data_IF_490522048085
#
_entry.id   IF_490522048085
#
_cell.length_a   1.000
_cell.length_b   1.000
_cell.length_c   1.000
_cell.angle_alpha   90.00
_cell.angle_beta   90.00
_cell.angle_gamma   90.00
#
_symmetry.space_group_name_H-M   'P 1'
#
loop_
_entity.id
_entity.type
_entity.pdbx_description
1 polymer ?
#
# COMPACT_ATOMS: atom_id res chain seq x y z
N UNK A 1 -11.30 -12.00 -3.44
CA UNK A 1 -10.92 -11.63 -2.27
C UNK A 1 -10.07 -10.54 -1.61
N UNK A 2 -11.03 -9.99 -0.69
CA UNK A 2 -9.95 -8.72 -0.10
C UNK A 2 -9.52 -9.12 1.28
N UNK A 3 -9.39 -8.09 1.86
CA UNK A 3 -8.79 -7.46 3.42
C UNK A 3 -10.45 -7.12 3.72
N UNK A 4 -11.52 -7.88 4.52
CA UNK A 4 -12.64 -7.10 5.22
C UNK A 4 -12.29 -6.70 6.10
N UNK A 5 -10.88 -6.86 6.88
CA UNK A 5 -10.68 -6.88 9.08
C UNK A 5 -9.36 -6.87 8.86
N UNK A 6 -8.92 -5.61 9.92
CA UNK A 6 -7.61 -5.45 10.03
C UNK A 6 -7.21 -5.62 11.58
N UNK A 7 -6.84 -6.14 12.21
CA UNK A 7 -6.29 -5.77 13.78
C UNK A 7 -4.56 -5.81 13.86
N UNK A 8 -4.29 -5.20 14.75
CA UNK A 8 -3.11 -4.85 14.99
C UNK A 8 -3.05 -4.88 16.88
N UNK A 9 -1.56 -5.06 17.39
CA UNK A 9 -1.32 -4.70 18.53
C UNK A 9 0.15 -4.48 18.53
N UNK A 10 0.24 -3.47 19.30
CA UNK A 10 1.56 -3.38 19.38
C UNK A 10 2.75 -2.75 18.43
N UNK A 11 2.25 -2.24 17.16
CA UNK A 11 2.72 -2.38 15.99
C UNK A 11 3.01 -0.94 15.53
N UNK A 12 4.52 -0.46 15.83
CA UNK A 12 5.26 0.35 15.48
C UNK A 12 4.49 1.86 16.81
N UNK A 13 3.75 2.82 16.12
CA UNK A 13 2.99 3.67 16.85
C UNK A 13 1.16 3.24 16.76
N UNK A 14 1.34 1.99 16.44
CA UNK A 14 -0.31 1.90 16.30
C UNK A 14 -0.39 0.84 17.07
N UNK A 15 -0.67 0.94 18.57
CA UNK A 15 -1.29 0.50 20.28
C UNK A 15 -1.67 -0.65 19.61
N UNK A 16 -3.37 -0.33 19.16
CA UNK A 16 -4.39 -1.14 18.91
C UNK A 16 -5.01 -0.55 17.66
N UNK A 17 -5.09 -1.43 16.68
CA UNK A 17 -5.75 -1.36 15.76
C UNK A 17 -7.01 -2.60 14.94
N UNK A 18 -8.51 -2.05 15.10
CA UNK A 18 -9.51 -3.27 14.96
C UNK A 18 -10.11 -2.67 13.76
N UNK A 19 -10.24 -2.56 12.48
CA UNK A 19 -10.84 -1.27 12.00
C UNK A 19 -11.26 -2.16 10.70
N UNK A 20 -12.94 -2.15 9.97
CA UNK A 20 -13.36 -3.25 8.61
C UNK A 20 -12.69 -2.68 7.55
N UNK A 21 -12.94 -2.68 6.33
CA UNK A 21 -12.01 -2.25 5.49
C UNK A 21 -12.97 -2.82 3.93
N UNK A 22 -13.04 -1.98 3.54
CA UNK A 22 -13.65 -2.04 2.30
C UNK A 22 -12.85 -2.18 0.76
N UNK A 23 -13.63 -2.01 -0.43
CA UNK A 23 -12.59 -2.32 -1.54
C UNK A 23 -12.19 -1.04 -1.38
N UNK A 24 -12.54 0.01 -1.62
CA UNK A 24 -11.46 1.10 -1.21
C UNK A 24 -11.08 1.79 -0.04
N UNK A 25 -9.78 1.86 0.37
CA UNK A 25 -9.86 2.43 1.34
C UNK A 25 -8.77 3.75 1.61
N UNK A 26 -9.06 5.04 2.08
CA UNK A 26 -8.58 5.92 2.55
C UNK A 26 -8.29 6.51 3.94
N UNK A 27 -6.71 5.83 4.08
CA UNK A 27 -6.12 6.11 5.54
C UNK A 27 -6.00 7.57 5.38
N UNK A 28 -6.82 8.21 6.26
CA UNK A 28 -6.66 10.29 6.24
C UNK A 28 -6.03 10.29 7.81
N UNK A 29 -5.55 11.14 8.33
CA UNK A 29 -5.08 11.51 9.07
C UNK A 29 -3.70 12.19 9.05
N UNK A 30 -2.87 13.32 10.08
CA UNK A 30 -1.86 13.62 9.83
C UNK A 30 -0.46 13.20 9.80
N UNK A 31 0.21 14.30 8.83
CA UNK A 31 1.80 13.74 8.99
C UNK A 31 2.36 12.77 10.53
N UNK A 32 2.69 11.50 10.30
CA UNK A 32 3.55 10.56 11.62
C UNK A 32 1.81 10.17 12.40
N UNK A 33 1.05 10.11 12.12
CA UNK A 33 -0.14 9.71 12.53
C UNK A 33 -0.15 7.74 12.43
N UNK A 34 0.10 7.77 11.76
CA UNK A 34 0.77 6.05 11.51
C UNK A 34 0.13 5.33 10.15
N UNK A 35 -0.40 6.31 8.86
CA UNK A 35 -0.97 6.00 8.18
C UNK A 35 0.01 4.82 7.14
N UNK A 36 1.61 5.45 7.04
CA UNK A 36 2.13 4.09 6.42
C UNK A 36 2.44 3.14 7.80
N UNK A 37 2.54 3.59 8.59
CA UNK A 37 2.87 1.89 9.22
C UNK A 37 1.42 1.09 9.39
N UNK A 38 0.46 1.90 9.15
CA UNK A 38 -0.39 0.59 8.56
C UNK A 38 -0.54 0.19 6.90
N UNK A 39 0.07 0.52 6.34
CA UNK A 39 0.21 0.01 4.73
C UNK A 39 1.46 -0.68 5.09
N UNK A 40 2.01 -0.40 5.77
CA UNK A 40 3.25 -1.49 6.39
C UNK A 40 3.18 -2.52 7.20
N UNK A 41 1.68 -2.99 7.67
CA UNK A 41 1.43 -4.30 8.16
C UNK A 41 1.11 -5.12 6.89
N UNK A 42 0.30 -4.67 5.94
CA UNK A 42 0.32 -5.42 4.70
C UNK A 42 1.50 -5.85 4.27
N UNK A 43 2.81 -4.52 3.99
CA UNK A 43 3.57 -5.35 3.22
C UNK A 43 4.44 -6.26 3.97
N UNK A 44 4.45 -6.20 4.93
CA UNK A 44 4.85 -6.78 6.16
C UNK A 44 4.38 -8.46 5.63
N UNK A 45 3.00 -8.69 5.65
CA UNK A 45 2.29 -9.95 5.28
C UNK A 45 3.19 -10.20 4.11
N UNK A 46 2.81 -9.80 3.15
CA UNK A 46 3.76 -9.66 1.32
C UNK A 46 4.42 -10.56 1.72
N UNK A 47 5.29 -10.31 2.20
CA UNK A 47 7.09 -9.88 2.56
C UNK A 47 7.43 -11.46 3.38
N UNK A 48 6.58 -11.96 3.89
CA UNK A 48 6.83 -13.52 4.70
C UNK A 48 6.34 -14.33 3.53
N UNK A 49 5.23 -14.34 3.03
CA UNK A 49 4.31 -14.71 1.96
C UNK A 49 5.55 -14.93 0.35
N UNK A 50 6.22 -14.27 -0.24
CA UNK A 50 6.56 -14.64 -1.45
C UNK A 50 7.99 -15.32 -1.20
N UNK A 51 7.69 -15.66 -2.37
CA UNK A 51 9.18 -17.05 -2.09
C UNK A 51 10.52 -16.27 -2.10
N UNK A 52 11.12 -16.37 -1.13
CA UNK A 52 12.69 -16.41 -0.90
C UNK A 52 12.41 -14.78 0.18
N UNK A 53 10.85 -14.88 0.88
CA UNK A 53 10.89 -14.01 1.88
C UNK A 53 11.15 -14.46 2.93
N UNK A 54 10.28 -14.38 3.97
CA UNK A 54 10.00 -15.11 5.64
C UNK A 54 10.48 -13.98 6.46
N UNK A 55 9.76 -14.72 8.10
CA UNK A 55 9.74 -13.71 8.55
C UNK A 55 11.14 -12.64 9.39
N UNK A 56 12.23 -14.05 9.40
CA UNK A 56 13.42 -13.22 9.89
C UNK A 56 13.30 -11.86 9.06
N UNK A 57 13.48 -12.24 7.24
CA UNK A 57 13.50 -11.25 6.71
C UNK A 57 13.31 -9.65 6.68
N UNK A 58 11.45 -9.94 7.09
CA UNK A 58 10.59 -9.17 7.29
C UNK A 58 10.88 -8.38 8.50
N UNK A 59 11.00 -9.07 9.22
CA UNK A 59 11.50 -8.20 10.69
C UNK A 59 12.80 -7.57 10.66
N UNK A 60 13.74 -8.20 10.22
CA UNK A 60 15.46 -7.62 9.79
C UNK A 60 15.43 -6.36 8.79
N UNK A 61 14.69 -6.09 7.87
CA UNK A 61 14.33 -4.88 7.07
C UNK A 61 13.53 -3.96 7.98
N UNK A 62 13.10 -4.11 9.24
CA UNK A 62 12.62 -2.68 10.00
C UNK A 62 13.43 -2.58 10.92
N UNK A 63 14.27 -2.97 11.01
CA UNK A 63 15.33 -2.61 12.13
C UNK A 63 14.86 -4.00 13.38
N UNK A 64 14.61 -5.09 13.25
CA UNK A 64 14.28 -6.37 14.35
C UNK A 64 12.80 -5.57 14.90
N UNK A 65 12.75 -6.75 15.88
CA UNK A 65 11.01 -6.86 16.87
C UNK A 65 10.94 -5.52 17.76
N UNK A 66 12.30 -5.56 18.07
CA UNK A 66 11.95 -3.31 18.94
C UNK A 66 12.09 -2.23 18.28
N UNK A 67 11.83 -2.39 17.07
CA UNK A 67 11.74 -0.96 16.15
C UNK A 67 10.54 -1.04 15.64
N UNK A 68 9.71 -2.39 15.88
CA UNK A 68 8.42 -2.72 14.94
C UNK A 68 7.52 -2.44 16.31
N UNK A 69 8.10 -2.84 17.38
CA UNK A 69 7.23 -2.34 18.53
C UNK A 69 6.50 -1.50 19.17
N UNK A 70 5.51 -0.93 19.79
CA UNK A 70 5.18 0.19 20.26
C UNK A 70 6.02 0.33 21.56
N UNK A 71 6.63 1.99 21.66
CA UNK A 71 7.02 1.61 23.13
C UNK A 71 5.97 2.20 23.98
N UNK A 72 5.26 2.44 23.67
CA UNK A 72 4.08 3.01 25.00
C UNK A 72 3.32 1.50 25.42
N UNK A 73 3.71 0.09 24.60
CA UNK A 73 2.97 -1.28 24.96
C UNK A 73 3.30 -1.46 26.17
N UNK A 74 2.86 -2.56 26.44
CA UNK A 74 2.96 -3.02 28.12
C UNK A 74 3.88 -4.70 27.61
N UNK A 75 3.66 -4.99 26.05
CA UNK A 75 3.44 -6.44 26.30
C UNK A 75 4.68 -6.97 25.18
N UNK A 76 5.88 -7.71 25.12
CA UNK A 76 6.80 -7.84 24.67
C UNK A 76 6.20 -8.52 23.30
N UNK A 77 7.01 -7.89 21.80
CA UNK A 77 6.21 -7.96 20.83
C UNK A 77 5.24 -7.26 20.06
N UNK A 78 4.68 -8.00 19.12
CA UNK A 78 3.47 -7.09 18.53
C UNK A 78 2.67 -8.54 17.93
N UNK A 79 1.38 -8.10 17.27
CA UNK A 79 0.27 -8.65 16.99
C UNK A 79 -0.03 -8.45 15.45
N UNK A 80 -0.71 -9.67 14.82
CA UNK A 80 -1.10 -8.55 13.69
C UNK A 80 -2.62 -10.00 13.06
N UNK A 81 -3.72 -9.65 12.89
CA UNK A 81 -4.47 -10.19 12.49
C UNK A 81 -5.54 -9.82 11.14
N UNK A 82 -5.55 -10.63 10.64
CA UNK A 82 -6.36 -10.31 9.24
C UNK A 82 -7.02 -11.40 8.60
N UNK A 83 -8.60 -10.49 8.09
CA UNK A 83 -9.47 -11.87 7.99
C UNK A 83 -9.90 -10.99 6.27
N UNK A 84 -10.13 -11.92 5.94
CA UNK A 84 -10.23 -11.84 3.89
C UNK A 84 -11.49 -12.91 3.48
N UNK A 85 -12.02 -12.21 2.33
CA UNK A 85 -13.41 -12.75 1.99
C UNK A 85 -14.27 -12.27 0.87
N UNK A 86 -15.30 -12.09 0.36
CA UNK A 86 -15.95 -10.98 -0.22
C UNK A 86 -16.83 -10.78 0.23
N UNK A 87 -18.06 -10.15 -0.84
CA UNK A 87 -19.31 -9.29 -0.37
C UNK A 87 -20.05 -10.35 0.42
N UNK A 88 -20.41 -11.42 -0.36
CA UNK A 88 -21.09 -12.97 0.35
C UNK A 88 -20.79 -13.84 1.67
N UNK A 89 -18.91 -13.33 1.61
CA UNK A 89 -18.54 -14.48 2.66
C UNK A 89 -17.56 -13.92 3.49
N UNK A 90 -18.11 -12.66 3.99
CA UNK A 90 -16.40 -11.69 4.56
C UNK A 90 -15.60 -12.03 5.32
N UNK A 91 -15.52 -13.10 6.37
CA UNK A 91 -14.74 -13.84 6.86
C UNK A 91 -14.51 -15.29 6.48
N UNK A 92 -14.15 -15.51 5.38
CA UNK A 92 -13.62 -16.90 4.43
C UNK A 92 -12.79 -17.00 5.06
N UNK A 93 -11.56 -16.37 5.41
CA UNK A 93 -10.29 -16.91 5.80
C UNK A 93 -10.29 -15.79 7.16
N UNK A 94 -9.22 -16.50 8.03
CA UNK A 94 -8.34 -15.05 9.03
C UNK A 94 -6.76 -15.60 9.10
N UNK A 95 -6.13 -15.31 9.23
CA UNK A 95 -4.57 -15.39 9.39
C UNK A 95 -4.21 -14.45 10.78
N UNK A 96 -3.95 -14.61 12.03
CA UNK A 96 -3.33 -14.50 12.76
C UNK A 96 -1.91 -14.75 12.96
N UNK A 97 -1.05 -13.77 13.39
CA UNK A 97 0.32 -13.73 13.49
C UNK A 97 0.67 -13.38 15.06
N UNK A 98 1.35 -13.96 16.24
CA UNK A 98 2.23 -13.25 17.01
C UNK A 98 3.40 -13.23 16.83
N UNK A 99 4.38 -12.27 17.44
CA UNK A 99 5.63 -11.98 17.00
C UNK A 99 6.50 -11.49 18.32
N UNK A 100 7.52 -12.18 19.25
CA UNK A 100 8.24 -11.61 19.66
C UNK A 100 9.85 -11.62 20.27
N UNK A 101 10.86 -11.48 21.01
CA UNK A 101 12.01 -11.27 20.74
C UNK A 101 12.40 -12.50 21.19
N UNK A 102 13.55 -13.59 21.10
CA UNK A 102 13.99 -14.79 21.38
C UNK A 102 14.47 -13.83 22.91
N UNK A 103 13.99 -14.40 24.06
CA UNK A 103 15.07 -14.10 25.12
C UNK A 103 16.42 -14.32 24.99
N UNK A 104 17.30 -14.12 26.03
CA UNK A 104 18.73 -14.33 26.60
C UNK A 104 19.32 -14.38 25.14
N UNK A 105 19.46 -12.90 24.83
CA UNK A 105 21.03 -12.67 23.85
C UNK A 105 20.46 -12.87 21.95
N UNK A 106 19.34 -13.78 21.60
CA UNK A 106 19.32 -13.95 20.56
C UNK A 106 18.62 -13.24 19.77
N UNK A 107 19.26 -12.12 18.82
CA UNK A 107 18.38 -11.16 18.24
C UNK A 107 17.08 -11.69 16.83
N UNK A 108 16.87 -12.81 17.14
CA UNK A 108 15.70 -13.13 15.95
C UNK A 108 14.35 -13.09 16.50
N UNK A 109 13.49 -12.88 15.84
CA UNK A 109 12.21 -12.86 15.63
C UNK A 109 11.61 -14.46 16.03
N UNK A 110 11.14 -14.58 17.17
CA UNK A 110 10.06 -16.12 17.27
C UNK A 110 8.62 -15.94 16.99
N UNK A 111 8.07 -16.85 16.97
CA UNK A 111 6.28 -16.61 16.39
C UNK A 111 6.04 -17.29 18.24
N UNK A 112 5.03 -15.92 18.77
CA UNK A 112 4.67 -16.10 19.84
C UNK A 112 2.93 -17.31 19.65
N UNK A 113 2.60 -17.10 18.40
CA UNK A 113 1.50 -17.89 17.71
C UNK A 113 1.41 -17.63 16.37
N UNK A 114 1.26 -18.81 15.79
CA UNK A 114 0.22 -18.62 14.19
C UNK A 114 -0.87 -19.42 14.27
N UNK A 115 -1.70 -18.66 13.58
CA UNK A 115 -2.94 -19.60 13.17
C UNK A 115 -3.65 -19.13 12.43
N UNK A 116 -4.54 -20.01 11.17
CA UNK A 116 -5.31 -19.87 10.33
C UNK A 116 -6.53 -20.36 10.32
N UNK A 117 -7.25 -19.84 9.81
CA UNK A 117 -8.79 -20.20 10.07
C UNK A 117 -9.96 -20.02 8.58
N UNK A 118 -10.06 -21.20 8.11
CA UNK A 118 -11.45 -21.44 7.08
C UNK A 118 -12.41 -20.95 7.19
N UNK A 119 -13.53 -20.49 7.18
CA UNK A 119 -15.32 -20.81 7.33
C UNK A 119 -15.09 -20.46 9.32
N UNK A 120 -14.45 -20.37 9.47
CA UNK A 120 -14.12 -20.17 11.33
C UNK A 120 -13.88 -21.60 11.62
N UNK A 121 -13.32 -22.29 11.17
CA UNK A 121 -12.72 -23.54 11.31
C UNK A 121 -10.86 -23.22 11.48
N UNK A 122 -10.82 -23.48 12.74
CA UNK A 122 -9.40 -23.19 13.10
C UNK A 122 -8.41 -24.40 12.38
N UNK A 123 -7.49 -24.17 11.29
CA UNK A 123 -6.79 -25.04 9.99
C UNK A 123 -5.08 -25.23 10.86
N UNK A 124 -4.87 -24.26 11.27
CA UNK A 124 -3.57 -23.88 12.08
C UNK A 124 -3.72 -23.54 13.49
N UNK A 125 -2.77 -24.11 14.24
CA UNK A 125 -2.37 -23.94 15.71
C UNK A 125 -1.20 -23.82 16.27
N UNK A 126 -0.15 -23.11 15.99
CA UNK A 126 1.13 -22.95 16.72
C UNK A 126 0.93 -22.40 17.80
N UNK A 127 1.66 -22.89 19.39
CA UNK A 127 3.10 -23.40 19.03
C UNK A 127 2.26 -25.07 18.92
N UNK A 128 2.60 -25.90 18.22
CA UNK A 128 1.93 -27.70 18.30
C UNK A 128 2.95 -28.53 19.03
N UNK A 129 2.61 -29.29 18.85
CA UNK A 129 3.51 -30.41 19.77
C UNK A 129 4.87 -30.42 19.06
N UNK A 130 4.60 -30.58 17.97
CA UNK A 130 6.18 -30.36 17.41
C UNK A 130 7.13 -28.94 17.76
N UNK A 131 6.57 -27.86 17.64
CA UNK A 131 7.22 -26.85 17.99
C UNK A 131 7.60 -26.67 19.42
N UNK A 132 6.71 -27.44 20.54
CA UNK A 132 6.88 -27.77 21.99
C UNK A 132 8.60 -28.35 22.00
N UNK A 133 8.51 -29.85 21.26
CA UNK A 133 9.89 -30.80 21.11
C UNK A 133 10.77 -29.84 20.46
N UNK A 134 10.44 -29.24 19.36
CA UNK A 134 11.75 -28.74 18.41
C UNK A 134 11.41 -26.88 18.42
N UNK A 135 11.67 -25.71 19.71
CA UNK A 135 11.46 -24.58 19.44
C UNK A 135 12.17 -23.40 18.58
N UNK A 136 13.03 -24.26 17.71
CA UNK A 136 13.77 -23.33 16.52
C UNK A 136 12.84 -23.41 14.88
N UNK A 137 11.71 -24.38 15.29
CA UNK A 137 10.69 -24.08 14.18
C UNK A 137 9.94 -22.66 14.54
N UNK A 138 9.75 -22.21 15.26
CA UNK A 138 9.13 -21.13 15.77
C UNK A 138 9.90 -19.64 14.99
N UNK A 139 10.91 -20.05 14.61
CA UNK A 139 12.09 -18.64 13.77
C UNK A 139 11.24 -18.45 12.55
N UNK A 140 10.44 -20.02 11.94
CA UNK A 140 9.85 -19.61 10.86
C UNK A 140 7.98 -19.73 10.98
N UNK A 141 7.60 -18.83 9.67
CA UNK A 141 6.01 -19.76 9.81
C UNK A 141 5.65 -20.38 8.74
N UNK A 142 4.50 -20.68 8.99
CA UNK A 142 3.85 -21.53 7.87
C UNK A 142 3.61 -21.16 6.53
N UNK A 143 3.46 -19.48 6.68
CA UNK A 143 3.16 -18.98 5.57
C UNK A 143 4.07 -18.84 4.70
N UNK A 144 5.54 -18.84 5.04
CA UNK A 144 6.67 -18.89 4.22
C UNK A 144 6.99 -20.26 4.03
N UNK A 145 6.76 -20.97 4.67
CA UNK A 145 6.85 -22.62 4.06
C UNK A 145 5.92 -23.73 3.36
N UNK A 146 6.47 -23.59 1.98
CA UNK A 146 5.97 -24.36 0.80
C UNK A 146 5.10 -25.47 1.07
N UNK A 147 5.99 -26.53 1.73
CA UNK A 147 5.05 -27.77 2.44
C UNK A 147 4.19 -27.26 3.46
N UNK A 148 4.50 -27.25 4.42
CA UNK A 148 3.12 -26.42 5.77
C UNK A 148 1.80 -25.88 5.38
N UNK A 149 2.21 -25.20 4.49
CA UNK A 149 0.58 -24.30 3.85
C UNK A 149 0.08 -24.59 2.48
N UNK A 150 0.66 -26.22 2.72
CA UNK A 150 -0.84 -26.63 1.50
C UNK A 150 -1.98 -26.19 1.40
N UNK A 151 -2.54 -26.45 2.94
CA UNK A 151 -4.50 -26.77 3.04
C UNK A 151 -4.37 -24.91 2.78
N UNK A 152 -3.78 -24.03 2.92
CA UNK A 152 -4.13 -22.64 2.96
C UNK A 152 -3.28 -21.72 1.82
N UNK A 153 -2.77 -22.51 0.56
CA UNK A 153 -2.03 -22.36 -0.22
C UNK A 153 -2.97 -20.59 -1.02
N UNK A 154 -4.16 -20.66 -1.38
CA UNK A 154 -4.98 -19.48 -1.78
C UNK A 154 -4.68 -18.21 -1.09
N UNK A 155 -4.36 -18.10 0.71
CA UNK A 155 -3.66 -17.44 1.86
C UNK A 155 -2.83 -16.86 1.04
N UNK A 156 -1.78 -17.22 1.00
CA UNK A 156 -0.27 -17.23 0.89
C UNK A 156 -0.02 -16.30 -0.59
N UNK A 157 -1.00 -16.94 -1.75
CA UNK A 157 -1.12 -16.39 -3.34
C UNK A 157 -1.66 -14.90 -2.67
N UNK A 158 -2.28 -15.04 -2.24
CA UNK A 158 -3.30 -13.46 -2.22
C UNK A 158 -2.73 -12.54 -1.71
N UNK A 159 -1.64 -12.71 -0.42
CA UNK A 159 -0.20 -12.26 0.21
C UNK A 159 0.27 -12.05 -0.46
N UNK A 160 1.23 -13.08 -1.09
CA UNK A 160 2.53 -12.51 -2.05
C UNK A 160 2.14 -11.93 -3.56
N UNK A 161 1.14 -11.80 -4.42
CA UNK A 161 0.53 -11.20 -5.37
C UNK A 161 0.11 -9.54 -4.70
N UNK A 162 -0.41 -9.51 -3.52
CA UNK A 162 -0.02 -7.66 -2.96
C UNK A 162 0.99 -6.81 -3.67
N UNK A 163 0.60 -5.52 -4.23
CA UNK A 163 1.38 -4.68 -4.94
C UNK A 163 1.48 -3.76 -3.78
N UNK A 164 2.92 -3.50 -3.57
CA UNK A 164 2.63 -2.20 -3.40
C UNK A 164 4.00 -0.95 -3.82
N UNK A 165 2.98 0.13 -4.52
CA UNK A 165 3.37 1.37 -4.76
C UNK A 165 3.84 2.27 -4.28
N UNK A 166 5.08 2.55 -3.91
CA UNK A 166 5.64 4.02 -3.55
C UNK A 166 6.58 4.55 -3.93
N UNK A 167 6.04 5.59 -4.69
CA UNK A 167 6.99 6.54 -5.59
C UNK A 167 8.05 7.15 -4.94
N UNK A 168 9.27 6.65 -5.41
CA UNK A 168 10.06 7.53 -5.26
C UNK A 168 10.23 8.40 -5.83
N UNK A 169 10.27 10.37 -6.56
CA UNK A 169 10.30 10.73 -7.83
C UNK A 169 11.65 10.95 -7.80
N UNK A 170 12.11 10.38 -6.99
CA UNK A 170 13.79 11.04 -7.66
C UNK A 170 14.97 9.73 -7.86
N UNK A 171 13.97 9.01 -8.76
CA UNK A 171 14.52 7.77 -9.38
C UNK A 171 14.20 7.27 -10.87
N UNK A 172 13.07 8.13 -11.20
CA UNK A 172 13.26 8.14 -13.24
C UNK A 172 13.92 9.26 -13.80
N UNK A 173 14.48 10.42 -12.82
CA UNK A 173 14.71 11.84 -13.57
C UNK A 173 16.23 11.51 -12.93
N UNK A 174 16.86 11.68 -14.62
CA UNK A 174 18.63 11.03 -14.37
C UNK A 174 18.73 13.29 -13.57
N UNK A 175 19.71 13.29 -12.77
CA UNK A 175 19.85 14.43 -12.32
C UNK A 175 21.48 14.36 -13.72
N UNK A 176 21.12 15.94 -13.74
CA UNK A 176 21.88 16.12 -14.89
C UNK A 176 23.68 15.92 -14.73
N UNK A 177 23.91 15.96 -13.34
CA UNK A 177 25.07 16.25 -12.73
C UNK A 177 25.58 14.87 -12.22
N UNK A 178 24.57 13.90 -12.08
CA UNK A 178 25.34 12.36 -11.52
C UNK A 178 26.07 11.83 -12.84
N UNK A 179 25.88 12.28 -13.69
CA UNK A 179 26.96 11.46 -14.99
C UNK A 179 26.75 9.88 -14.74
N UNK A 180 27.70 9.21 -14.93
CA UNK A 180 28.07 7.72 -15.12
C UNK A 180 27.81 7.12 -13.62
N UNK A 181 28.17 7.74 -12.75
CA UNK A 181 27.08 7.38 -10.92
C UNK A 181 25.72 6.87 -11.59
N UNK A 182 24.89 7.51 -12.21
CA UNK A 182 23.57 7.53 -12.13
C UNK A 182 23.62 5.88 -12.47
N UNK A 183 24.21 5.70 -13.85
CA UNK A 183 24.45 4.64 -14.27
C UNK A 183 24.56 2.85 -13.01
N UNK A 184 25.53 3.55 -12.28
CA UNK A 184 25.68 2.28 -11.08
C UNK A 184 25.16 2.62 -10.07
N UNK A 185 24.74 3.32 -9.27
CA UNK A 185 23.66 3.29 -8.41
C UNK A 185 22.15 3.23 -8.88
N UNK A 186 22.00 2.97 -9.92
CA UNK A 186 20.66 2.83 -11.20
C UNK A 186 19.67 2.54 -10.07
N UNK A 187 18.84 3.85 -10.38
CA UNK A 187 17.16 3.57 -9.86
C UNK A 187 16.39 2.15 -10.47
N UNK A 188 16.84 1.69 -9.45
CA UNK A 188 16.04 0.38 -9.06
C UNK A 188 14.67 0.40 -8.73
N UNK A 189 13.86 1.44 -8.35
CA UNK A 189 12.66 1.49 -8.25
C UNK A 189 11.68 1.96 -10.35
N UNK A 190 12.64 2.38 -10.64
CA UNK A 190 12.28 2.66 -12.42
C UNK A 190 12.66 1.66 -12.81
N UNK A 191 14.25 0.70 -12.80
CA UNK A 191 13.53 -0.19 -13.77
C UNK A 191 13.07 -1.95 -12.86
N UNK A 192 12.76 -1.68 -11.65
CA UNK A 192 11.70 -2.67 -11.51
C UNK A 192 10.57 -2.05 -12.63
N UNK A 193 9.86 -0.97 -11.90
CA UNK A 193 8.69 -0.66 -12.86
C UNK A 193 8.47 -1.35 -14.70
N UNK A 194 10.08 -0.96 -15.21
CA UNK A 194 9.88 -1.45 -16.79
C UNK A 194 10.14 -2.69 -16.51
N UNK A 195 10.67 -3.14 -16.00
CA UNK A 195 10.88 -4.80 -15.73
C UNK A 195 9.32 -5.63 -15.52
N UNK A 196 8.32 -4.72 -14.66
CA UNK A 196 7.31 -5.24 -14.34
C UNK A 196 6.09 -5.33 -16.01
N UNK A 197 6.60 -4.19 -16.48
CA UNK A 197 5.63 -3.90 -17.74
C UNK A 197 6.39 -5.21 -19.13
N UNK A 198 7.88 -5.44 -18.91
CA UNK A 198 8.16 -6.16 -20.03
C UNK A 198 7.73 -7.54 -19.09
N UNK A 199 7.53 -7.66 -18.22
CA UNK A 199 7.17 -9.56 -17.86
C UNK A 199 5.85 -9.82 -18.08
N UNK A 200 4.99 -8.95 -18.64
CA UNK A 200 3.70 -9.24 -19.20
C UNK A 200 3.15 -9.40 -20.50
N UNK A 201 2.67 -10.48 -20.64
CA UNK A 201 2.56 -10.60 -22.52
C UNK A 201 2.30 -9.46 -23.38
N UNK A 202 2.75 -9.01 -24.59
CA UNK A 202 2.92 -8.16 -25.18
C UNK A 202 1.27 -7.68 -25.66
N UNK A 203 0.01 -8.65 -25.73
CA UNK A 203 -0.85 -8.39 -26.18
C UNK A 203 -1.32 -7.38 -24.45
N UNK A 204 -1.44 -8.09 -23.54
CA UNK A 204 -1.65 -7.26 -22.15
C UNK A 204 -1.20 -6.21 -22.08
N UNK A 205 -0.18 -6.11 -22.33
CA UNK A 205 1.09 -4.44 -21.89
C UNK A 205 0.55 -4.00 -22.88
N UNK A 206 0.31 -3.79 -24.11
CA UNK A 206 -0.23 -3.04 -25.23
C UNK A 206 -1.49 -2.34 -24.86
N UNK A 207 -2.79 -3.43 -24.63
CA UNK A 207 -4.08 -3.14 -24.15
C UNK A 207 -3.98 -1.81 -22.81
N UNK A 208 -3.09 -2.54 -22.11
CA UNK A 208 -2.70 -1.79 -20.50
C UNK A 208 -2.49 -0.10 -20.97
N UNK A 209 -0.98 -0.04 -22.19
CA UNK A 209 -0.90 0.97 -22.75
C UNK A 209 -1.56 2.05 -23.43
N UNK A 210 -2.49 1.03 -24.31
CA UNK A 210 -3.68 2.07 -25.09
C UNK A 210 -4.25 2.64 -23.64
N UNK A 211 -4.55 2.05 -22.83
CA UNK A 211 -5.89 2.57 -21.79
C UNK A 211 -4.82 4.03 -20.60
N UNK A 212 -3.63 3.86 -20.46
CA UNK A 212 -3.08 4.82 -20.07
C UNK A 212 -2.88 6.24 -20.81
N UNK A 213 -2.68 5.68 -22.10
CA UNK A 213 -2.67 6.78 -23.10
C UNK A 213 -3.35 8.18 -23.32
N UNK A 214 -4.85 7.15 -23.42
CA UNK A 214 -6.22 7.69 -23.27
C UNK A 214 -6.22 8.53 -22.11
N UNK A 215 -6.16 7.97 -20.71
CA UNK A 215 -6.05 8.66 -19.50
C UNK A 215 -4.75 10.21 -19.88
N UNK A 216 -4.06 9.63 -20.50
CA UNK A 216 -2.54 10.92 -20.60
C UNK A 216 -3.55 11.87 -21.35
N UNK A 217 -4.27 11.35 -22.35
CA UNK A 217 -4.32 12.31 -23.47
C UNK A 217 -5.98 13.72 -22.92
N UNK A 218 -6.51 12.81 -21.83
CA UNK A 218 -7.32 13.90 -21.15
C UNK A 218 -6.51 14.95 -20.18
N UNK A 219 -5.58 14.55 -19.98
CA UNK A 219 -4.94 15.12 -18.51
C UNK A 219 -3.53 16.42 -18.62
N UNK A 220 -2.91 15.83 -19.68
CA UNK A 220 -1.74 16.38 -20.41
C UNK A 220 -1.61 17.10 -21.52
N UNK A 221 -1.48 18.09 -21.55
CA UNK A 221 -1.78 19.15 -22.47
C UNK A 221 -1.11 18.53 -23.51
N UNK A 222 -1.72 18.46 -25.20
CA UNK A 222 -0.65 17.68 -25.84
C UNK A 222 -0.17 16.89 -26.07
N UNK A 223 -0.47 15.98 -25.27
CA UNK A 223 0.09 14.40 -25.59
C UNK A 223 -0.63 13.63 -26.41
N UNK A 224 0.38 12.81 -27.18
CA UNK A 224 -0.24 12.33 -27.96
C UNK A 224 0.14 10.80 -28.27
N UNK A 225 1.26 10.75 -27.63
CA UNK A 225 1.69 8.70 -27.43
C UNK A 225 2.71 8.40 -26.66
N UNK A 226 2.16 7.16 -25.96
CA UNK A 226 3.23 6.65 -25.74
C UNK A 226 3.76 4.86 -25.86
N UNK A 227 4.87 5.11 -25.89
CA UNK A 227 5.48 4.23 -26.63
C UNK A 227 6.60 3.38 -25.65
N UNK A 228 6.22 2.05 -25.74
CA UNK A 228 7.93 1.48 -25.34
C UNK A 228 8.94 1.53 -26.32
N UNK A 229 9.86 2.01 -26.47
CA UNK A 229 10.90 1.37 -27.10
C UNK A 229 12.32 0.81 -26.46
N UNK A 230 12.41 -0.19 -27.55
CA UNK A 230 13.47 -1.27 -26.96
C UNK A 230 14.86 -0.51 -27.19
N UNK A 231 16.03 -0.43 -26.13
CA UNK A 231 17.33 -0.48 -26.64
C UNK A 231 18.49 -1.32 -26.75
N UNK A 232 19.36 -1.10 -27.60
CA UNK A 232 20.62 -1.67 -27.38
C UNK A 232 20.66 -2.70 -26.04
N UNK A 233 20.48 -4.36 -25.80
CA UNK A 233 21.05 -4.89 -24.64
C UNK A 233 20.31 -5.38 -23.77
N UNK A 234 18.58 -5.32 -24.33
CA UNK A 234 17.74 -6.04 -23.76
C UNK A 234 16.76 -4.73 -22.83
N UNK A 235 17.59 -3.54 -22.62
CA UNK A 235 17.03 -2.27 -22.29
C UNK A 235 15.81 -1.51 -22.61
N UNK A 236 14.55 -1.07 -21.89
CA UNK A 236 13.76 -0.99 -22.88
C UNK A 236 13.39 0.81 -21.89
N UNK A 237 12.36 1.62 -22.44
CA UNK A 237 12.06 2.87 -21.88
C UNK A 237 10.98 3.65 -22.57
N UNK A 238 10.54 4.35 -21.38
CA UNK A 238 9.46 5.29 -22.24
C UNK A 238 9.58 6.29 -23.35
N UNK A 239 8.78 6.14 -24.00
CA UNK A 239 8.67 7.64 -25.56
C UNK A 239 7.45 7.90 -25.18
N UNK A 240 7.16 9.29 -25.49
CA UNK A 240 6.46 9.81 -25.90
C UNK A 240 6.71 10.70 -26.82
N UNK A 241 5.16 11.22 -27.92
CA UNK A 241 5.19 12.47 -28.94
C UNK A 241 4.23 13.53 -27.90
N UNK A 242 4.72 14.64 -28.17
CA UNK A 242 3.47 15.96 -28.09
C UNK A 242 3.23 16.39 -29.40
N UNK A 243 2.26 17.16 -29.85
CA UNK A 243 1.84 17.74 -30.67
C UNK A 243 2.49 19.30 -31.07
N UNK A 244 3.14 19.91 -29.92
CA UNK A 244 3.27 21.00 -30.47
C UNK A 244 4.56 22.04 -30.43
N UNK A 245 5.70 21.98 -29.92
CA UNK A 245 6.80 22.55 -28.99
C UNK A 245 8.12 21.58 -30.15
N UNK A 246 7.47 20.38 -30.51
CA UNK A 246 8.44 19.44 -31.16
C UNK A 246 7.66 18.37 -31.74
N UNK A 247 6.97 18.56 -32.62
CA UNK A 247 5.99 18.07 -33.53
C UNK A 247 6.79 16.94 -34.20
N UNK A 248 6.33 15.45 -33.83
CA UNK A 248 7.23 14.38 -34.27
C UNK A 248 8.00 13.57 -33.46
N UNK A 249 8.89 14.49 -32.56
CA UNK A 249 10.31 14.29 -31.79
C UNK A 249 9.67 13.05 -31.13
N UNK A 250 10.48 12.37 -30.20
CA UNK A 250 10.06 11.39 -29.42
C UNK A 250 10.65 11.74 -28.46
N UNK A 251 10.19 12.11 -27.08
CA UNK A 251 11.19 12.12 -25.86
C UNK A 251 11.47 10.99 -25.06
N UNK A 252 12.31 10.79 -24.64
CA UNK A 252 12.07 9.34 -23.44
C UNK A 252 12.15 10.13 -21.92
N UNK A 253 11.52 9.03 -21.52
CA UNK A 253 10.68 9.33 -20.26
C UNK A 253 11.62 9.67 -19.11
N UNK A 254 12.89 10.66 -19.52
CA UNK A 254 13.90 10.93 -18.35
C UNK A 254 13.38 12.86 -18.60
N UNK A 255 12.56 13.16 -19.91
CA UNK A 255 12.33 14.41 -20.29
C UNK A 255 10.75 14.62 -19.98
N UNK A 256 10.04 13.23 -18.81
CA UNK A 256 8.60 13.53 -18.82
C UNK A 256 8.72 14.38 -17.40
N UNK A 257 7.69 15.00 -16.93
CA UNK A 257 7.82 15.73 -16.03
C UNK A 257 7.21 14.46 -14.73
N UNK A 258 7.61 14.73 -13.57
CA UNK A 258 7.49 13.62 -12.38
C UNK A 258 6.04 13.69 -11.94
N UNK A 259 4.87 14.23 -12.18
CA UNK A 259 3.64 14.42 -12.42
C UNK A 259 3.30 13.14 -13.17
N UNK A 260 3.70 12.95 -15.17
CA UNK A 260 2.87 12.59 -15.75
C UNK A 260 3.84 10.76 -15.10
N UNK A 261 5.21 10.77 -14.68
CA UNK A 261 5.58 9.75 -14.83
C UNK A 261 5.26 8.56 -13.07
N UNK A 262 4.40 9.80 -12.09
CA UNK A 262 3.72 9.15 -11.40
C UNK A 262 2.57 8.67 -11.82
N UNK A 263 1.78 9.83 -13.07
CA UNK A 263 0.20 8.96 -13.28
C UNK A 263 0.23 8.10 -14.13
N UNK A 264 1.16 7.67 -15.16
CA UNK A 264 1.66 6.66 -15.79
C UNK A 264 1.82 5.00 -14.75
N UNK A 265 2.39 5.53 -13.65
CA UNK A 265 2.95 4.36 -12.99
C UNK A 265 1.44 3.80 -11.50
N UNK A 266 0.70 4.55 -11.59
CA UNK A 266 -0.40 4.69 -10.85
C UNK A 266 -1.71 3.43 -11.51
N UNK A 267 -1.60 4.34 -12.87
CA UNK A 267 -2.48 3.24 -13.57
C UNK A 267 -2.05 2.20 -14.10
N UNK A 268 -0.77 2.02 -13.58
CA UNK A 268 -0.22 0.55 -14.20
C UNK A 268 -0.59 0.00 -13.14
N UNK A 269 -0.32 0.53 -12.16
CA UNK A 269 -0.59 -0.62 -10.57
C UNK A 269 -1.98 -0.40 -10.53
N UNK A 270 -3.06 -0.19 -10.96
CA UNK A 270 -4.40 0.10 -11.20
C UNK A 270 -5.22 -1.14 -11.62
N UNK A 271 -3.90 -1.25 -13.20
CA UNK A 271 -4.26 -1.91 -13.94
C UNK A 271 -3.68 -3.76 -13.96
N UNK A 272 -2.79 -3.76 -13.59
CA UNK A 272 -2.01 -4.79 -13.16
C UNK A 272 -2.28 -5.21 -11.96
N UNK A 273 -2.78 -5.14 -10.53
CA UNK A 273 -3.37 -5.45 -9.36
C UNK A 273 -4.33 -5.94 -9.39
N UNK A 274 -4.23 -7.65 -9.40
CA UNK A 274 -5.52 -8.42 -8.85
C UNK A 274 -6.05 -8.55 -7.47
N UNK A 275 -5.01 -8.61 -6.65
CA UNK A 275 -5.04 -8.56 -5.32
C UNK A 275 -4.98 -7.30 -4.80
N UNK A 276 -4.73 -7.08 -3.61
CA UNK A 276 -4.53 -6.02 -2.85
C UNK A 276 -3.41 -4.81 -3.47
N UNK A 277 -4.15 -3.80 -3.93
CA UNK A 277 -2.93 -2.50 -4.35
C UNK A 277 -2.36 -1.15 -3.09
N UNK A 278 -1.48 -0.95 -2.92
CA UNK A 278 -1.15 -0.33 -1.38
C UNK A 278 -0.16 0.90 -2.39
N UNK A 279 -1.18 2.39 -2.09
CA UNK A 279 -0.65 3.54 -2.68
C UNK A 279 -0.46 4.49 -1.87
N UNK A 280 0.73 4.92 -0.99
CA UNK A 280 1.34 5.81 -0.73
C UNK A 280 1.31 7.21 -1.48
N UNK A 281 0.08 7.98 -0.34
CA UNK A 281 0.19 9.85 -1.32
C UNK A 281 0.25 9.69 -2.87
N UNK A 282 -0.93 8.79 -3.04
CA UNK A 282 -0.96 8.32 -4.65
C UNK A 282 -0.86 10.30 -5.94
N UNK A 283 -1.79 11.04 -4.97
CA UNK A 283 -1.56 12.77 -5.45
C UNK A 283 -0.57 13.49 -5.52
N UNK A 284 0.93 13.31 -4.65
CA UNK A 284 1.63 13.92 -4.57
C UNK A 284 2.55 14.14 -6.49
N UNK A 285 2.97 15.50 -6.80
CA UNK A 285 3.35 15.53 -7.67
C UNK A 285 2.19 16.04 -8.84
N UNK A 286 1.28 15.46 -8.47
CA UNK A 286 -0.18 15.74 -9.40
C UNK A 286 -0.72 17.38 -9.16
N UNK A 287 -1.34 17.37 -10.41
CA UNK A 287 -2.32 18.90 -10.49
C UNK A 287 -3.52 18.61 -10.08
N UNK A 288 -3.91 19.67 -8.90
CA UNK A 288 -5.13 19.44 -8.47
C UNK A 288 -6.22 18.52 -8.86
N UNK A 289 -6.70 19.16 -10.11
CA UNK A 289 -7.55 18.84 -11.18
C UNK A 289 -7.56 17.42 -11.40
N UNK A 290 -6.62 16.92 -11.38
CA UNK A 290 -6.48 15.34 -11.83
C UNK A 290 -6.60 14.49 -10.53
N UNK A 291 -6.22 15.25 -9.18
CA UNK A 291 -6.49 14.62 -7.83
C UNK A 291 -7.67 14.22 -7.48
N UNK A 292 -8.55 15.21 -7.91
CA UNK A 292 -10.01 15.56 -7.77
C UNK A 292 -10.24 14.11 -8.47
N UNK A 293 -10.30 13.68 -9.22
CA UNK A 293 -10.57 13.10 -9.93
C UNK A 293 -10.37 11.31 -10.02
N UNK A 294 -8.91 11.61 -8.98
CA UNK A 294 -8.57 9.72 -9.08
C UNK A 294 -9.34 9.30 -8.18
N UNK A 295 -9.91 9.32 -7.38
CA UNK A 295 -11.05 8.80 -6.63
C UNK A 295 -12.16 7.62 -7.35
N UNK A 296 -12.64 8.31 -8.15
CA UNK A 296 -13.63 8.20 -9.28
C UNK A 296 -13.04 7.35 -10.60
N UNK A 297 -11.53 7.40 -10.74
CA UNK A 297 -10.85 6.97 -12.00
C UNK A 297 -10.51 5.46 -11.20
N UNK A 298 -10.19 5.45 -9.87
CA UNK A 298 -9.90 4.15 -9.38
C UNK A 298 -11.29 3.30 -9.60
N UNK A 299 -11.66 4.08 -9.01
CA UNK A 299 -13.42 3.09 -8.89
C UNK A 299 -13.87 2.29 -10.12
N UNK A 300 -13.82 3.60 -10.96
CA UNK A 300 -13.85 3.24 -12.71
C UNK A 300 -13.63 1.56 -13.28
N UNK A 301 -11.73 1.99 -13.06
CA UNK A 301 -10.74 0.86 -13.45
C UNK A 301 -10.98 -0.63 -12.82
N UNK A 302 -11.22 -0.35 -11.15
CA UNK A 302 -11.48 -1.77 -10.36
C UNK A 302 -12.76 -2.26 -10.12
N UNK A 303 -13.58 -1.73 -10.72
CA UNK A 303 -15.37 -1.99 -10.60
C UNK A 303 -15.23 -3.28 -10.89
N UNK A 304 -14.56 -3.68 -11.95
CA UNK A 304 -15.01 -5.05 -13.22
C UNK A 304 -13.73 -5.40 -12.70
N UNK A 305 -13.13 -5.65 -12.02
CA UNK A 305 -11.60 -6.10 -11.48
C UNK A 305 -11.60 -6.57 -10.18
N UNK A 306 -11.22 -7.77 -10.11
CA UNK A 306 -11.06 -8.52 -8.57
C UNK A 306 -9.59 -7.68 -8.04
N UNK A 307 -9.68 -7.55 -6.75
CA UNK A 307 -8.79 -6.96 -6.07
C UNK A 307 -8.97 -5.32 -5.30
N UNK A 308 -8.42 -4.99 -4.60
CA UNK A 308 -8.87 -3.75 -3.37
C UNK A 308 -7.70 -2.97 -3.30
N UNK A 309 -7.89 -1.66 -3.62
CA UNK A 309 -7.16 -1.00 -3.27
C UNK A 309 -7.09 0.45 -1.72
N UNK A 310 -6.20 0.43 -1.01
CA UNK A 310 -5.66 0.88 0.19
C UNK A 310 -4.80 1.87 -0.09
N UNK A 311 -4.98 3.40 0.17
CA UNK A 311 -4.31 4.51 -0.17
C UNK A 311 -4.40 5.15 0.88
N UNK A 312 -3.25 5.68 1.40
CA UNK A 312 -3.20 6.92 2.26
C UNK A 312 -2.82 8.38 1.72
N UNK A 313 -3.67 9.24 2.60
CA UNK A 313 -3.60 10.80 2.30
C UNK A 313 -4.16 11.51 3.01
N UNK A 314 -3.42 12.94 2.79
CA UNK A 314 -4.29 13.90 3.83
C UNK A 314 -4.61 15.21 2.40
N UNK A 315 -4.88 14.85 1.52
CA UNK A 315 -5.40 15.77 0.30
C UNK A 315 -6.72 15.94 0.24
N UNK A 316 -7.11 17.70 0.64
CA UNK A 316 -8.14 17.58 0.51
C UNK A 316 -9.06 17.73 -1.09
N UNK A 317 -8.35 17.68 -1.87
CA UNK A 317 -8.98 17.50 -3.42
C UNK A 317 -9.30 16.24 -3.41
N UNK A 318 -8.54 14.98 -3.20
CA UNK A 318 -8.89 13.84 -3.28
C UNK A 318 -9.83 13.46 -2.51
N UNK A 319 -10.36 14.00 -0.94
CA UNK A 319 -11.48 13.90 -0.29
C UNK A 319 -12.51 14.25 -0.45
N UNK A 320 -12.92 15.57 -1.33
CA UNK A 320 -13.83 16.28 -2.13
C UNK A 320 -14.04 15.39 -3.14
N UNK A 321 -13.80 13.99 -3.44
CA UNK A 321 -14.93 13.28 -4.48
C UNK A 321 -16.30 12.87 -3.95
N UNK A 322 -17.20 13.31 -4.14
CA UNK A 322 -18.57 12.74 -3.40
C UNK A 322 -19.14 11.28 -3.16
N UNK A 323 -18.37 10.84 -4.34
CA UNK A 323 -18.64 9.19 -4.37
C UNK A 323 -17.72 8.32 -3.78
N UNK A 324 -16.79 9.16 -2.39
CA UNK A 324 -15.73 8.19 -1.20
C UNK A 324 -17.32 7.85 -0.21
N UNK A 325 -17.73 6.82 0.14
CA UNK A 325 -18.30 6.69 1.31
C UNK A 325 -17.26 6.56 2.84
N UNK A 326 -18.60 7.62 4.02
CA UNK A 326 -17.62 7.25 4.77
C UNK A 326 -17.04 5.99 5.66
N UNK A 327 -17.27 4.71 5.41
CA UNK A 327 -17.18 3.06 5.26
C UNK A 327 -15.70 2.75 4.83
N UNK A 328 -15.26 3.99 3.50
CA UNK A 328 -14.08 3.56 2.70
C UNK A 328 -12.82 4.49 3.72
N UNK A 329 -13.70 5.39 4.57
CA UNK A 329 -12.59 6.35 4.89
C UNK A 329 -12.22 5.76 6.39
N UNK A 330 -10.62 5.37 7.00
CA UNK A 330 -10.03 5.19 7.82
C UNK A 330 -9.25 6.61 8.70
N UNK A 331 -10.15 6.73 9.55
CA UNK A 331 -9.05 7.90 10.24
C UNK A 331 -7.79 7.26 11.26
N UNK A 332 -6.85 8.17 11.21
CA UNK A 332 -5.81 8.09 11.99
C UNK A 332 -5.86 9.69 13.32
N UNK A 333 -6.33 9.49 13.92
CA UNK A 333 -6.38 10.75 15.08
C UNK A 333 -5.24 10.51 16.02
N UNK A 334 -4.17 11.20 15.88
CA UNK A 334 -3.16 11.41 17.30
C UNK A 334 -3.60 11.35 18.74
N UNK A 335 -3.09 10.68 19.49
CA UNK A 335 -3.20 10.19 21.28
C UNK A 335 -2.74 10.95 21.80
N UNK A 336 -3.40 11.55 22.98
CA UNK A 336 -2.14 12.17 24.09
C UNK A 336 -0.92 11.56 24.57
N UNK A 337 -1.48 10.41 24.21
CA UNK A 337 -0.27 9.07 25.26
C UNK A 337 1.24 8.59 23.68
N UNK A 338 0.73 9.60 22.70
CA UNK A 338 1.58 9.62 21.41
C UNK A 338 1.61 7.83 20.89
N UNK A 339 0.28 7.39 20.48
CA UNK A 339 -0.29 6.62 19.19
C UNK A 339 -1.15 7.40 18.66
N UNK A 340 -1.57 6.58 17.91
CA UNK A 340 -3.44 6.81 16.86
C UNK A 340 -4.32 6.23 17.14
N UNK A 341 -5.16 6.61 17.81
CA UNK A 341 -6.49 6.37 17.68
C UNK A 341 -7.02 5.88 16.25
N UNK A 342 -7.36 4.60 15.87
CA UNK A 342 -7.75 4.74 14.43
C UNK A 342 -9.12 3.82 14.20
N UNK A 343 -10.32 4.66 13.49
CA UNK A 343 -11.43 4.31 13.72
C UNK A 343 -12.08 4.56 11.86
N UNK A 344 -13.04 4.11 11.77
CA UNK A 344 -13.81 4.19 10.25
C UNK A 344 -14.34 5.16 9.95
N UNK A 345 -14.27 6.33 9.26
CA UNK A 345 -15.49 7.74 9.41
C UNK A 345 -16.73 7.34 10.07
N UNK A 346 -17.06 6.16 9.51
CA UNK A 346 -18.59 6.15 9.61
C UNK A 346 -18.83 5.94 11.12
N UNK A 347 -17.82 5.67 12.00
CA UNK A 347 -18.09 5.72 13.51
C UNK A 347 -18.21 7.09 14.12
N UNK A 348 -17.94 7.88 13.15
CA UNK A 348 -18.37 9.70 13.69
C UNK A 348 -18.90 10.16 14.35
N UNK A 349 -20.12 9.95 15.56
CA UNK A 349 -21.63 10.80 15.46
C UNK A 349 -22.25 11.51 14.57
N UNK A 350 -21.78 12.87 14.15
CA UNK A 350 -22.00 13.41 13.32
C UNK A 350 -21.50 13.11 11.92
N UNK A 351 -20.82 11.99 11.37
CA UNK A 351 -20.17 12.12 9.86
C UNK A 351 -21.17 12.31 8.78
N UNK A 352 -22.32 11.32 9.52
CA UNK A 352 -23.58 10.77 8.52
C UNK A 352 -24.23 11.81 8.17
N UNK A 353 -24.80 12.80 9.29
CA UNK A 353 -25.87 13.74 9.33
C UNK A 353 -25.27 15.10 8.51
N UNK A 354 -23.69 15.27 8.10
CA UNK A 354 -22.76 15.87 7.74
C UNK A 354 -23.01 16.27 6.41
N UNK A 355 -22.56 14.18 6.05
CA UNK A 355 -22.85 14.13 4.40
C UNK A 355 -24.22 13.67 4.06
N UNK A 356 -24.68 13.27 4.46
CA UNK A 356 -26.29 14.06 4.19
C UNK A 356 -26.86 15.04 3.64
N UNK A 357 -26.31 16.33 4.49
CA UNK A 357 -26.45 17.33 4.52
C UNK A 357 -25.79 18.04 3.20
N UNK A 358 -24.96 17.28 2.42
CA UNK A 358 -24.33 17.68 1.16
C UNK A 358 -22.80 17.85 1.47
N UNK A 359 -21.73 17.71 2.44
CA UNK A 359 -20.42 17.77 2.58
C UNK A 359 -19.87 16.63 2.32
N UNK A 360 -18.79 16.64 1.59
CA UNK A 360 -17.97 15.73 1.32
C UNK A 360 -16.96 15.14 2.51
N UNK A 361 -16.88 14.21 2.00
CA UNK A 361 -16.16 12.75 3.46
C UNK A 361 -15.01 14.13 3.83
N UNK A 362 -14.15 14.43 3.04
CA UNK A 362 -12.94 15.26 3.20
C UNK A 362 -13.40 16.49 3.77
N UNK A 363 -14.63 17.63 4.05
CA UNK A 363 -15.02 18.01 4.99
C UNK A 363 -15.09 17.98 6.00
N UNK A 364 -15.58 16.72 6.53
CA UNK A 364 -15.98 16.25 7.67
C UNK A 364 -14.77 15.71 8.01
N UNK A 365 -14.10 15.37 7.65
CA UNK A 365 -12.51 14.29 8.19
C UNK A 365 -11.73 15.08 8.61
N UNK A 366 -10.95 15.90 7.86
CA UNK A 366 -10.05 16.80 7.71
C UNK A 366 -9.94 17.87 8.56
N UNK A 367 -10.84 18.53 9.15
CA UNK A 367 -10.72 19.37 10.36
C UNK A 367 -10.13 18.49 11.83
N UNK A 368 -10.98 17.19 11.69
CA UNK A 368 -10.71 16.20 13.10
C UNK A 368 -9.17 15.82 12.97
N UNK A 369 -8.65 16.24 11.78
CA UNK A 369 -7.40 14.73 11.35
C UNK A 369 -6.01 15.93 11.59
N UNK A 370 -5.90 16.85 11.60
CA UNK A 370 -5.12 18.08 12.08
C UNK A 370 -4.09 18.23 13.28
N UNK A 371 -3.08 18.82 13.49
CA UNK A 371 -2.41 18.59 14.45
C UNK A 371 -2.80 19.58 15.40
N UNK A 372 -2.80 19.52 17.13
CA UNK A 372 -3.91 20.37 17.70
C UNK A 372 -3.42 21.84 17.54
N UNK A 373 -1.92 21.80 17.12
CA UNK A 373 -0.81 23.06 17.48
C UNK A 373 -0.74 23.77 16.23
N UNK A 374 -1.75 23.34 15.08
CA UNK A 374 -1.08 23.79 14.11
C UNK A 374 -1.62 25.87 13.71
N UNK A 375 -2.22 25.82 14.10
CA UNK A 375 -2.63 27.05 14.72
C UNK A 375 -1.61 28.25 15.19
N UNK A 376 -0.95 27.40 15.34
CA UNK A 376 0.62 28.73 16.23
C UNK A 376 1.85 28.85 15.58
N UNK A 377 1.66 27.87 14.15
CA UNK A 377 2.43 28.66 13.53
C UNK A 377 2.42 29.89 13.09
N UNK A 378 1.03 30.41 12.76
CA UNK A 378 0.97 31.75 12.63
C UNK A 378 1.46 32.73 13.57
N UNK A 379 2.01 32.57 14.89
CA UNK A 379 2.20 32.95 15.29
C UNK A 379 4.17 32.65 15.77
N UNK A 380 4.72 31.84 14.44
CA UNK A 380 5.82 31.77 15.09
C UNK A 380 6.82 32.48 14.38
N UNK A 381 7.40 33.09 15.53
CA UNK A 381 8.95 33.97 15.07
C UNK A 381 9.95 33.69 15.20
#
# INVERSE_FOLDING_TARGET
MIITRVKALNWRNLRKVSVPLERRVFAVGPNAGGKSNFLDIFRFLREIAVRGGGLYSAVQKRGGVGSLQCRAGVEDGFEIAVTLGDENRPDLWAYEIGVQRCGSGRKYPILKYERVFKNGEKIVDRPDELDRSDPIRLEQTFLENGTANAAFRPLVTFFAEMVCHSWAPSGMGAYPWMGDLAEFFGNEPARAFLRDIMAVPETVRRNRIEKIEAVLQLVVPQFKRLNLAELNGNRVRLETMFEHWRPGEKLPQEQFSEGTLRLISILWALLSSESVLLLEEPELSLHPSVVRHLPGLIYRLKRKQPGQTILTTHSPELLADEGIDAQEVVLFLPDEEGGASIMPASELREAQALIDAGLSVGEVVLPRSQASRVEELGFYQ
#
